data_IF_380320715615
#
_entry.id   IF_380320715615
#
_cell.length_a   1.000
_cell.length_b   1.000
_cell.length_c   1.000
_cell.angle_alpha   90.00
_cell.angle_beta   90.00
_cell.angle_gamma   90.00
#
_symmetry.space_group_name_H-M   'P 1'
#
loop_
_entity.id
_entity.type
_entity.pdbx_description
1 polymer ?
#
# COMPACT_ATOMS: atom_id res chain seq x y z
N UNK A 1 0.74 -16.45 -11.29
CA UNK A 1 0.75 -14.95 -12.39
C UNK A 1 2.10 -14.00 -11.51
N UNK A 2 2.47 -12.95 -12.20
CA UNK A 2 3.50 -12.20 -11.86
C UNK A 2 3.41 -10.66 -12.02
N UNK A 3 3.34 -9.85 -10.85
CA UNK A 3 2.82 -8.57 -11.20
C UNK A 3 4.36 -7.79 -11.11
N UNK A 4 5.06 -8.19 -11.66
CA UNK A 4 6.76 -7.38 -11.76
C UNK A 4 6.55 -5.91 -12.03
N UNK A 5 6.88 -4.90 -12.06
CA UNK A 5 6.69 -3.65 -12.54
C UNK A 5 5.25 -2.92 -12.21
N UNK A 6 4.25 -3.76 -11.51
CA UNK A 6 2.97 -3.14 -11.66
C UNK A 6 2.86 -2.19 -9.80
N UNK A 7 2.18 -1.37 -9.98
CA UNK A 7 1.85 -0.38 -8.49
C UNK A 7 0.40 -0.98 -8.46
N UNK A 8 0.22 -1.78 -7.04
CA UNK A 8 -1.34 -2.17 -6.44
C UNK A 8 -1.34 -1.29 -5.73
N UNK A 9 -2.49 -0.62 -5.56
CA UNK A 9 -2.74 0.62 -4.31
C UNK A 9 -3.41 -0.21 -3.38
N UNK A 10 -3.43 -0.56 -2.06
CA UNK A 10 -4.47 -0.76 -1.33
C UNK A 10 -5.33 0.15 -0.03
N UNK A 11 -6.35 -0.04 -0.35
CA UNK A 11 -7.01 1.37 0.49
C UNK A 11 -7.51 0.52 1.62
N UNK A 12 -7.72 0.65 2.79
CA UNK A 12 -7.78 0.32 4.14
C UNK A 12 -7.09 -0.77 4.78
N UNK A 13 -5.60 -0.54 3.95
CA UNK A 13 -4.57 -1.74 4.12
C UNK A 13 -4.52 -2.12 6.04
N UNK A 14 -4.87 -1.73 6.68
CA UNK A 14 -4.48 -1.89 8.16
C UNK A 14 -6.16 -2.74 8.55
N UNK A 15 -6.74 -3.09 7.74
CA UNK A 15 -7.86 -4.25 7.79
C UNK A 15 -7.47 -5.04 7.57
N UNK A 16 -8.09 -6.63 8.02
CA UNK A 16 -7.74 -7.89 8.18
C UNK A 16 -8.05 -7.90 6.24
N UNK A 17 -8.79 -7.10 5.89
CA UNK A 17 -9.16 -7.74 4.35
C UNK A 17 -7.71 -6.96 3.64
N UNK A 18 -7.47 -5.81 4.01
CA UNK A 18 -6.58 -4.98 3.30
C UNK A 18 -5.24 -5.78 3.07
N UNK A 19 -4.75 -6.18 4.38
CA UNK A 19 -3.65 -6.64 4.73
C UNK A 19 -3.41 -8.06 3.86
N UNK A 20 -4.53 -9.00 4.18
CA UNK A 20 -4.76 -10.11 3.46
C UNK A 20 -4.22 -9.83 1.86
N UNK A 21 -5.28 -9.30 1.40
CA UNK A 21 -4.58 -8.72 -0.32
C UNK A 21 -3.33 -8.50 -0.23
N UNK A 22 -2.84 -7.02 0.28
CA UNK A 22 -1.63 -6.67 0.35
C UNK A 22 -0.34 -7.33 0.52
N UNK A 23 -0.85 -8.66 1.33
CA UNK A 23 0.20 -10.03 1.38
C UNK A 23 0.32 -11.10 0.23
N UNK A 24 -0.88 -10.98 -0.58
CA UNK A 24 -1.26 -11.67 -1.68
C UNK A 24 -0.30 -11.55 -3.55
N UNK A 25 -0.79 -9.69 -3.14
CA UNK A 25 -0.07 -8.87 -4.40
C UNK A 25 1.64 -8.91 -4.17
N UNK A 26 2.19 -9.22 -3.06
CA UNK A 26 3.26 -8.86 -2.35
C UNK A 26 4.17 -9.89 -2.99
N UNK A 27 3.42 -11.18 -2.47
CA UNK A 27 4.02 -12.12 -3.21
C UNK A 27 4.18 -12.57 -4.24
N UNK A 28 3.79 -11.77 -5.24
CA UNK A 28 3.41 -11.91 -6.54
C UNK A 28 4.26 -10.94 -7.10
N UNK A 29 5.14 -10.29 -6.51
CA UNK A 29 6.32 -9.34 -7.17
C UNK A 29 5.73 -8.14 -7.01
N UNK A 30 4.38 -7.56 -6.57
CA UNK A 30 3.74 -6.19 -6.97
C UNK A 30 4.58 -5.26 -6.45
N UNK A 31 4.67 -3.81 -6.55
CA UNK A 31 4.49 -2.83 -6.34
C UNK A 31 3.82 -2.22 -5.29
N UNK A 32 3.77 -2.28 -3.98
CA UNK A 32 2.22 -2.48 -2.60
C UNK A 32 2.17 -1.03 -2.61
N UNK A 33 1.36 -0.42 -2.29
CA UNK A 33 1.25 1.21 -2.17
C UNK A 33 -0.23 0.84 -0.84
N UNK A 34 0.43 1.03 0.36
CA UNK A 34 -0.62 0.63 1.69
C UNK A 34 -1.41 1.92 1.98
N UNK A 35 -2.44 2.50 2.13
CA UNK A 35 -3.33 3.25 2.07
C UNK A 35 -4.08 2.95 3.31
N UNK A 36 -4.36 3.78 4.78
CA UNK A 36 -5.27 3.97 5.12
C UNK A 36 -5.37 5.46 6.21
N UNK A 37 -6.30 5.79 6.93
CA UNK A 37 -6.06 6.59 7.74
C UNK A 37 -4.94 6.87 8.91
N UNK A 38 -4.31 5.71 9.69
CA UNK A 38 -4.05 5.41 10.96
C UNK A 38 -2.53 4.69 10.34
N UNK A 39 -1.61 5.64 11.00
CA UNK A 39 0.14 5.68 10.54
C UNK A 39 0.26 4.90 11.41
N UNK A 40 -0.15 4.28 12.26
CA UNK A 40 0.73 2.83 12.97
C UNK A 40 0.39 1.93 12.68
N UNK A 41 -0.99 1.80 12.21
CA UNK A 41 -1.54 0.62 11.78
C UNK A 41 -0.73 0.16 10.14
N UNK A 42 -0.88 0.95 9.72
CA UNK A 42 0.17 1.20 8.60
C UNK A 42 1.44 0.61 8.39
N UNK A 43 2.30 0.98 9.10
CA UNK A 43 3.32 1.20 10.36
C UNK A 43 3.86 -0.46 10.51
N UNK A 44 2.81 -1.21 10.84
CA UNK A 44 2.61 -2.85 11.63
C UNK A 44 2.38 -3.51 10.25
N UNK A 45 1.75 -3.22 9.17
CA UNK A 45 1.09 -4.17 8.24
C UNK A 45 2.69 -3.66 7.29
N UNK A 46 3.13 -2.68 7.17
CA UNK A 46 4.44 -2.97 6.30
C UNK A 46 5.80 -3.67 6.66
N UNK A 47 5.57 -3.94 8.39
CA UNK A 47 6.82 -4.59 8.61
C UNK A 47 6.32 -5.93 8.21
N UNK A 48 4.91 -6.33 8.34
CA UNK A 48 4.56 -7.75 8.27
C UNK A 48 4.53 -8.58 6.74
N UNK A 49 4.49 -7.62 6.10
CA UNK A 49 4.63 -8.08 4.66
C UNK A 49 5.94 -7.69 4.16
N UNK A 50 7.01 -7.24 4.51
CA UNK A 50 8.56 -6.31 4.30
C UNK A 50 9.17 -8.09 3.74
N UNK A 51 8.62 -8.76 4.45
CA UNK A 51 9.56 -10.24 4.33
C UNK A 51 8.91 -10.87 2.52
N UNK A 52 7.47 -10.46 2.09
CA UNK A 52 7.09 -10.67 0.90
C UNK A 52 7.52 -9.64 -0.22
N UNK A 53 7.62 -8.29 -0.16
CA UNK A 53 8.02 -7.51 -1.01
C UNK A 53 9.32 -6.73 -1.34
N UNK A 54 9.55 -6.23 -2.25
CA UNK A 54 10.82 -5.50 -2.04
C UNK A 54 10.22 -4.12 -2.38
N UNK A 55 9.26 -3.75 -2.76
CA UNK A 55 9.14 -2.05 -2.56
C UNK A 55 7.29 -2.29 -2.33
N UNK A 56 7.56 -1.22 -1.24
CA UNK A 56 6.43 -0.92 -0.27
C UNK A 56 6.66 0.56 -0.19
N UNK A 57 5.37 1.24 -0.47
CA UNK A 57 5.10 2.42 0.18
C UNK A 57 3.82 2.46 0.99
N UNK A 58 4.17 3.69 2.36
CA UNK A 58 2.90 3.61 3.05
C UNK A 58 2.03 4.62 2.85
N UNK A 59 1.09 5.50 2.69
CA UNK A 59 0.56 6.51 2.86
C UNK A 59 -0.56 6.59 3.55
N UNK A 60 -0.44 7.64 4.55
CA UNK A 60 -1.36 7.89 5.38
C UNK A 60 -2.25 8.91 4.73
N UNK A 61 -3.68 8.45 4.54
CA UNK A 61 -4.66 9.36 3.90
C UNK A 61 -5.99 8.64 4.01
N UNK A 62 -6.97 9.85 4.24
CA UNK A 62 -8.31 9.85 4.29
C UNK A 62 -8.94 9.81 2.80
N UNK A 63 -9.13 8.71 2.38
CA UNK A 63 -9.65 8.71 1.34
C UNK A 63 -10.99 9.24 0.70
N UNK A 64 -11.78 10.17 1.76
CA UNK A 64 -13.13 10.70 1.53
C UNK A 64 -12.23 12.41 1.39
N UNK A 65 -11.08 12.31 1.69
CA UNK A 65 -10.60 13.88 1.31
C UNK A 65 -10.10 13.73 0.26
N UNK A 66 -10.20 14.61 -0.78
CA UNK A 66 -9.81 14.71 -2.26
C UNK A 66 -8.49 15.36 -2.18
N UNK A 67 -8.03 16.09 -1.71
CA UNK A 67 -6.56 16.61 -0.97
C UNK A 67 -5.56 15.91 -1.24
N UNK A 68 -5.71 14.74 -0.49
CA UNK A 68 -5.18 13.74 0.22
C UNK A 68 -4.82 13.18 -0.44
N UNK A 69 -6.17 12.90 -1.33
CA UNK A 69 -6.19 11.52 -2.56
C UNK A 69 -4.98 11.93 -3.48
N UNK A 70 -5.20 13.39 -3.80
CA UNK A 70 -4.26 13.43 -4.84
C UNK A 70 -3.09 14.25 -4.48
N UNK A 71 -2.69 14.39 -2.89
CA UNK A 71 -0.97 14.17 -2.64
C UNK A 71 -0.82 12.70 -2.33
N UNK A 72 -1.17 11.27 -2.26
CA UNK A 72 -1.13 10.45 -2.22
C UNK A 72 -0.97 10.04 -3.83
N UNK A 73 -2.10 10.15 -4.32
CA UNK A 73 -1.67 10.18 -6.15
C UNK A 73 0.09 10.58 -6.74
N UNK A 74 0.24 11.69 -6.52
CA UNK A 74 1.56 12.41 -6.86
C UNK A 74 2.35 11.29 -6.11
N UNK A 75 2.69 11.15 -4.85
CA UNK A 75 3.40 10.60 -4.15
C UNK A 75 3.57 8.99 -5.01
N UNK A 76 2.88 8.46 -5.37
CA UNK A 76 2.89 6.78 -6.03
C UNK A 76 3.72 7.43 -7.00
N UNK A 77 3.24 8.56 -8.12
CA UNK A 77 3.49 8.78 -9.29
C UNK A 77 5.04 9.08 -9.25
N UNK A 78 5.78 9.18 -7.80
CA UNK A 78 6.97 10.53 -8.14
C UNK A 78 7.90 9.11 -7.68
N UNK A 79 7.51 8.11 -6.72
CA UNK A 79 8.39 6.83 -6.09
C UNK A 79 8.16 5.95 -7.21
N UNK A 80 7.45 5.81 -7.59
CA UNK A 80 7.29 4.43 -8.72
C UNK A 80 7.27 4.62 -10.48
#
# INVERSE_FOLDING_TARGET
>A
MNFKNKVVVITGASSGIGKASAIKFAKKNAKVVLVARRKEKLLQVEKEISQYADSILVCQCDVSNKSQVKEMSDTVLDTF
#
